data_IF_153374463534
#
_entry.id   IF_153374463534
#
_cell.length_a   1.000
_cell.length_b   1.000
_cell.length_c   1.000
_cell.angle_alpha   90.00
_cell.angle_beta   90.00
_cell.angle_gamma   90.00
#
_symmetry.space_group_name_H-M   'P 1'
#
loop_
_entity.id
_entity.type
_entity.pdbx_description
1 polymer ?
#
# COMPACT_ATOMS: atom_id res chain seq x y z
N UNK A 1 24.30 73.14 -24.28
CA UNK A 1 24.58 72.21 -23.15
C UNK A 1 23.35 71.41 -22.85
N UNK A 2 21.96 71.15 -23.67
CA UNK A 2 20.88 70.56 -23.21
C UNK A 2 20.44 69.66 -23.83
N UNK A 3 21.14 69.37 -25.05
CA UNK A 3 20.84 67.97 -26.03
C UNK A 3 21.61 67.09 -25.59
N UNK A 4 23.17 66.74 -25.04
CA UNK A 4 23.96 66.22 -25.02
C UNK A 4 23.58 65.55 -23.50
N UNK A 5 22.88 65.88 -22.78
CA UNK A 5 22.42 65.80 -21.36
C UNK A 5 20.85 64.58 -21.48
N UNK A 6 20.34 64.86 -22.31
CA UNK A 6 19.26 64.00 -22.79
C UNK A 6 19.41 62.67 -23.97
N UNK A 7 20.70 62.82 -24.52
CA UNK A 7 21.16 61.91 -25.36
C UNK A 7 21.39 60.87 -24.57
N UNK A 8 22.71 61.43 -23.37
CA UNK A 8 23.09 60.53 -22.66
C UNK A 8 22.21 60.36 -21.16
N UNK A 9 21.01 60.61 -20.99
CA UNK A 9 20.10 59.94 -20.26
C UNK A 9 19.30 59.00 -21.06
N UNK A 10 18.96 58.85 -22.19
CA UNK A 10 18.21 58.08 -23.16
C UNK A 10 19.42 57.19 -23.44
N UNK A 11 20.53 56.89 -23.53
CA UNK A 11 21.88 56.57 -23.53
C UNK A 11 21.50 55.23 -22.41
N UNK A 12 21.70 56.13 -21.04
CA UNK A 12 21.78 55.15 -19.55
C UNK A 12 20.79 54.80 -19.27
N UNK A 13 19.20 55.39 -19.71
CA UNK A 13 18.02 54.26 -20.18
C UNK A 13 18.15 52.97 -20.65
N UNK A 14 18.65 53.55 -22.05
CA UNK A 14 18.25 52.23 -23.27
C UNK A 14 19.74 51.11 -22.22
N UNK A 15 21.06 51.89 -21.92
CA UNK A 15 21.54 50.85 -21.09
C UNK A 15 21.63 50.40 -19.45
N UNK A 16 20.88 50.70 -19.12
CA UNK A 16 20.13 50.39 -17.96
C UNK A 16 18.70 49.58 -18.07
N UNK A 17 18.57 49.86 -19.31
CA UNK A 17 16.95 48.71 -19.33
C UNK A 17 17.77 47.44 -20.56
N UNK A 18 19.10 47.77 -21.29
CA UNK A 18 20.02 46.80 -21.35
C UNK A 18 21.15 45.90 -20.73
N UNK A 19 20.89 46.65 -19.35
CA UNK A 19 21.53 45.98 -18.21
C UNK A 19 20.26 44.74 -17.01
N UNK A 20 19.37 44.45 -17.70
CA UNK A 20 18.41 43.50 -17.38
C UNK A 20 17.87 42.65 -18.15
N UNK A 21 18.69 41.81 -18.24
CA UNK A 21 19.00 40.59 -19.71
C UNK A 21 17.75 39.40 -19.22
N UNK A 22 16.76 40.27 -19.56
CA UNK A 22 15.50 39.12 -20.12
C UNK A 22 14.47 38.98 -20.76
N UNK A 23 14.42 38.16 -21.73
CA UNK A 23 13.81 38.15 -22.70
C UNK A 23 12.15 37.67 -22.63
N UNK A 24 11.32 39.18 -22.30
CA UNK A 24 10.05 38.93 -22.41
C UNK A 24 9.09 38.26 -23.29
N UNK A 25 9.62 37.97 -24.87
CA UNK A 25 9.15 37.33 -25.86
C UNK A 25 10.13 36.03 -26.55
N UNK A 26 9.92 34.90 -26.43
CA UNK A 26 10.47 34.17 -26.95
C UNK A 26 10.02 33.32 -27.77
N UNK A 27 10.31 33.16 -29.96
CA UNK A 27 9.63 32.50 -30.35
C UNK A 27 10.78 30.89 -30.99
N UNK A 28 10.65 30.09 -30.93
CA UNK A 28 11.22 29.11 -31.31
C UNK A 28 10.61 28.16 -32.76
N UNK A 29 11.29 27.64 -33.59
CA UNK A 29 11.00 26.57 -34.28
C UNK A 29 11.42 25.76 -34.83
N UNK A 30 13.09 26.17 -35.12
CA UNK A 30 14.14 25.08 -34.63
C UNK A 30 15.26 25.78 -33.89
N UNK A 31 15.68 26.91 -34.25
CA UNK A 31 16.24 28.04 -33.53
C UNK A 31 15.74 28.99 -32.12
N UNK A 32 15.97 29.80 -31.47
CA UNK A 32 15.32 30.08 -30.50
C UNK A 32 15.54 32.03 -31.07
N UNK A 33 14.18 32.67 -30.85
CA UNK A 33 14.66 34.10 -31.50
C UNK A 33 13.47 34.95 -30.06
N UNK A 34 14.68 35.36 -29.22
CA UNK A 34 16.35 35.87 -29.37
C UNK A 34 16.59 34.29 -28.75
N UNK A 35 17.95 33.80 -28.92
CA UNK A 35 18.90 33.21 -28.71
C UNK A 35 19.27 32.99 -26.95
N UNK A 36 18.30 33.68 -25.93
CA UNK A 36 18.70 33.39 -24.61
C UNK A 36 17.94 32.39 -23.80
N UNK A 37 18.94 32.30 -23.58
CA UNK A 37 18.42 30.74 -22.14
C UNK A 37 17.92 31.34 -20.73
N UNK A 38 17.21 32.33 -20.91
CA UNK A 38 16.09 32.90 -19.84
C UNK A 38 15.04 33.82 -20.35
N UNK A 39 14.19 32.90 -20.65
CA UNK A 39 12.63 33.98 -21.08
C UNK A 39 11.85 34.54 -19.92
N UNK A 40 11.50 35.46 -19.59
CA UNK A 40 10.48 36.04 -18.47
C UNK A 40 9.35 36.49 -19.23
N UNK A 41 8.65 35.91 -19.66
CA UNK A 41 7.24 36.19 -20.09
C UNK A 41 6.71 35.24 -21.07
N UNK A 42 6.60 35.17 -22.05
CA UNK A 42 5.72 34.07 -22.69
C UNK A 42 6.91 33.82 -24.20
N UNK A 43 7.08 32.41 -23.84
CA UNK A 43 7.60 31.27 -24.95
C UNK A 43 6.84 30.53 -25.70
N UNK A 44 6.93 30.49 -27.21
CA UNK A 44 6.24 29.61 -28.13
C UNK A 44 7.25 28.79 -28.98
N UNK A 45 6.73 27.68 -28.93
CA UNK A 45 7.20 27.02 -29.94
C UNK A 45 6.70 26.07 -30.69
N UNK A 46 7.03 26.12 -31.96
CA UNK A 46 6.48 25.39 -33.22
C UNK A 46 7.76 24.53 -33.85
N UNK A 47 7.25 23.05 -33.98
CA UNK A 47 8.32 21.86 -34.18
C UNK A 47 9.21 21.71 -32.90
N UNK A 48 10.26 22.77 -32.91
CA UNK A 48 11.52 21.99 -31.97
C UNK A 48 11.68 23.32 -31.43
N UNK A 49 12.22 23.39 -29.79
CA UNK A 49 12.55 24.02 -28.88
C UNK A 49 13.79 23.85 -28.25
N UNK A 50 14.81 24.39 -27.97
CA UNK A 50 15.97 24.08 -26.93
C UNK A 50 16.13 25.63 -26.05
N UNK A 51 15.13 25.49 -25.11
CA UNK A 51 15.31 26.43 -24.26
C UNK A 51 15.87 26.24 -22.59
N UNK A 52 16.44 27.48 -22.04
CA UNK A 52 16.89 27.25 -20.79
C UNK A 52 15.55 27.38 -19.62
N UNK A 53 15.49 28.39 -19.00
CA UNK A 53 14.86 28.81 -17.56
C UNK A 53 13.72 29.61 -18.89
N UNK A 54 12.26 28.93 -18.39
CA UNK A 54 10.94 29.80 -18.70
C UNK A 54 9.78 30.32 -17.40
N UNK A 55 10.25 31.45 -17.05
CA UNK A 55 9.38 32.21 -16.23
C UNK A 55 8.22 32.98 -17.02
N UNK A 56 7.09 32.30 -16.48
CA UNK A 56 5.70 32.48 -17.29
C UNK A 56 4.82 31.77 -17.72
N UNK A 57 4.40 32.27 -18.93
CA UNK A 57 3.71 31.24 -20.12
C UNK A 57 4.46 30.60 -21.51
N UNK A 58 4.11 29.11 -21.72
CA UNK A 58 5.20 27.95 -22.47
C UNK A 58 3.86 27.74 -23.36
N UNK A 59 4.15 27.51 -24.28
CA UNK A 59 3.13 27.72 -25.73
C UNK A 59 3.87 26.61 -26.74
N UNK A 60 4.31 24.99 -26.61
CA UNK A 60 4.61 24.61 -27.29
C UNK A 60 3.28 23.81 -28.66
N UNK A 61 3.23 24.03 -29.69
CA UNK A 61 1.98 23.83 -30.16
C UNK A 61 2.51 22.16 -31.35
N UNK A 62 3.37 22.04 -31.71
CA UNK A 62 3.29 21.39 -32.46
C UNK A 62 4.77 20.81 -32.94
N UNK A 63 5.42 20.33 -31.72
CA UNK A 63 6.66 20.15 -31.57
C UNK A 63 7.19 19.08 -30.28
N UNK A 64 8.57 18.80 -30.23
CA UNK A 64 9.57 18.40 -29.66
C UNK A 64 10.12 19.85 -28.60
N UNK A 65 9.29 20.34 -27.15
CA UNK A 65 9.89 20.95 -26.58
C UNK A 65 10.64 20.87 -25.84
N UNK A 66 12.24 21.38 -25.25
CA UNK A 66 12.67 20.84 -24.10
C UNK A 66 12.89 22.50 -23.68
N UNK A 67 12.90 22.58 -22.37
CA UNK A 67 13.28 23.51 -21.60
C UNK A 67 14.38 22.85 -20.35
N UNK A 68 15.06 23.47 -19.42
CA UNK A 68 15.59 23.49 -18.32
C UNK A 68 14.43 23.26 -17.26
N UNK A 69 14.04 24.49 -16.96
CA UNK A 69 13.16 24.84 -16.25
C UNK A 69 11.64 25.77 -16.05
N UNK A 70 11.04 24.97 -15.51
CA UNK A 70 9.42 25.92 -16.37
C UNK A 70 9.05 26.22 -14.76
N UNK A 71 8.86 27.91 -14.80
CA UNK A 71 7.93 28.16 -13.55
C UNK A 71 6.88 29.60 -14.24
N UNK A 72 5.90 28.71 -13.63
CA UNK A 72 4.71 29.29 -14.82
C UNK A 72 3.39 28.13 -15.29
N UNK A 73 3.34 28.58 -16.26
CA UNK A 73 1.90 27.99 -17.16
C UNK A 73 2.64 27.46 -18.36
N UNK A 74 2.01 26.13 -18.53
CA UNK A 74 2.26 25.53 -19.92
C UNK A 74 1.17 24.91 -20.17
N UNK A 75 0.87 24.97 -21.75
CA UNK A 75 -0.16 24.45 -22.21
C UNK A 75 0.34 23.74 -23.73
N UNK A 76 0.86 22.86 -23.88
CA UNK A 76 0.94 21.62 -24.96
C UNK A 76 -0.54 21.27 -25.53
N UNK A 77 -0.79 21.90 -26.70
CA UNK A 77 -1.79 21.26 -27.53
C UNK A 77 -1.52 19.99 -28.38
N UNK A 78 -0.62 19.90 -28.85
CA UNK A 78 0.05 18.42 -29.37
C UNK A 78 1.32 17.89 -29.29
N UNK A 79 2.02 18.41 -28.60
CA UNK A 79 3.63 18.54 -28.03
C UNK A 79 3.46 17.45 -27.43
N UNK A 80 4.84 16.85 -26.99
CA UNK A 80 5.76 16.32 -25.75
C UNK A 80 6.62 17.31 -24.76
N UNK A 81 6.10 17.39 -24.19
CA UNK A 81 7.20 18.85 -22.94
C UNK A 81 8.29 17.81 -22.43
N UNK A 82 9.33 18.45 -22.76
CA UNK A 82 10.53 17.59 -22.17
C UNK A 82 11.56 18.78 -21.04
N UNK A 83 11.04 19.12 -19.69
CA UNK A 83 11.11 19.84 -18.37
C UNK A 83 13.08 19.36 -17.71
N UNK A 84 14.08 19.48 -18.37
CA UNK A 84 15.03 18.45 -17.58
C UNK A 84 14.90 18.72 -15.96
N UNK A 85 15.20 19.80 -15.23
CA UNK A 85 15.33 20.04 -13.80
C UNK A 85 14.45 20.41 -13.32
N UNK A 86 12.59 20.52 -13.90
CA UNK A 86 11.58 20.14 -12.97
C UNK A 86 10.81 21.68 -13.35
N UNK A 87 9.50 21.96 -12.89
CA UNK A 87 8.74 23.13 -13.02
C UNK A 87 8.25 23.29 -11.37
N UNK A 88 7.96 24.29 -11.32
CA UNK A 88 7.42 25.13 -10.50
C UNK A 88 5.74 25.90 -11.04
N UNK A 89 4.93 24.87 -11.16
CA UNK A 89 4.15 25.48 -11.62
C UNK A 89 2.61 24.81 -12.47
N UNK A 90 1.94 24.69 -13.85
CA UNK A 90 1.00 24.31 -14.27
C UNK A 90 1.63 23.89 -15.50
N UNK A 91 1.45 22.34 -15.45
CA UNK A 91 1.52 21.53 -17.06
C UNK A 91 0.46 21.13 -17.46
N UNK A 92 -0.13 21.35 -18.71
CA UNK A 92 -1.39 20.40 -19.48
C UNK A 92 -0.24 20.38 -20.97
N UNK A 93 -0.68 18.66 -21.05
CA UNK A 93 0.60 18.24 -22.25
C UNK A 93 -0.51 17.02 -22.91
N UNK A 94 -0.21 16.58 -23.74
CA UNK A 94 -0.29 15.17 -24.04
C UNK A 94 0.69 13.98 -23.25
N UNK A 95 2.15 14.81 -23.35
CA UNK A 95 3.12 13.66 -23.03
C UNK A 95 3.63 14.87 -22.08
N UNK A 96 4.14 14.47 -20.93
CA UNK A 96 4.71 15.50 -19.58
C UNK A 96 5.77 14.61 -19.36
N UNK A 97 7.13 14.75 -20.09
CA UNK A 97 8.23 14.25 -19.28
C UNK A 97 9.04 15.29 -18.56
N UNK A 98 9.18 15.02 -17.76
CA UNK A 98 9.77 15.80 -16.86
C UNK A 98 10.86 15.31 -15.73
N UNK A 99 12.13 16.03 -15.71
CA UNK A 99 13.55 15.42 -14.88
C UNK A 99 12.97 16.49 -13.55
N UNK A 100 13.95 16.12 -12.33
CA UNK A 100 14.03 16.65 -11.29
C UNK A 100 12.77 16.95 -10.19
N UNK A 101 12.39 18.18 -10.10
CA UNK A 101 11.30 17.86 -9.10
C UNK A 101 10.57 18.88 -9.74
N UNK A 102 9.03 18.62 -9.95
CA UNK A 102 7.94 19.53 -9.68
C UNK A 102 6.93 19.60 -8.86
N UNK A 103 6.99 20.38 -8.88
CA UNK A 103 5.99 21.45 -7.45
C UNK A 103 4.55 21.99 -8.62
N UNK A 104 3.65 21.44 -8.27
CA UNK A 104 2.23 22.01 -8.74
C UNK A 104 1.46 20.94 -9.63
N UNK A 105 1.14 21.39 -10.58
CA UNK A 105 -0.08 20.58 -11.62
C UNK A 105 0.44 20.16 -12.71
N UNK A 106 0.28 18.64 -13.09
CA UNK A 106 0.73 18.05 -14.20
C UNK A 106 -0.77 17.58 -14.62
N UNK A 107 -0.67 17.69 -15.87
CA UNK A 107 -2.09 16.84 -16.46
C UNK A 107 -1.89 16.79 -18.19
N UNK A 108 -1.84 15.60 -18.50
CA UNK A 108 -1.92 14.93 -19.70
C UNK A 108 -2.20 13.41 -20.20
N UNK A 109 -2.02 13.10 -21.18
CA UNK A 109 -2.44 11.24 -21.46
C UNK A 109 -1.24 10.63 -20.93
N UNK A 110 0.21 10.89 -20.74
CA UNK A 110 1.03 10.38 -19.86
C UNK A 110 1.91 11.32 -19.31
N UNK A 111 2.22 11.03 -18.40
CA UNK A 111 3.02 11.97 -17.42
C UNK A 111 4.25 10.96 -16.87
N UNK A 112 5.10 11.32 -16.83
CA UNK A 112 6.47 11.06 -16.68
C UNK A 112 7.33 11.84 -15.45
N UNK A 113 7.28 11.56 -14.74
CA UNK A 113 8.10 13.01 -13.76
C UNK A 113 8.96 12.07 -12.85
N UNK A 114 10.17 13.06 -12.60
CA UNK A 114 10.95 12.72 -11.52
C UNK A 114 10.36 12.70 -10.11
N UNK A 115 10.67 13.70 -9.41
CA UNK A 115 10.27 13.59 -7.79
C UNK A 115 9.01 14.71 -7.69
N UNK A 116 7.79 14.71 -7.77
CA UNK A 116 6.97 15.25 -7.86
C UNK A 116 6.42 15.63 -6.41
N UNK A 117 5.99 16.95 -6.45
CA UNK A 117 4.55 17.35 -5.23
C UNK A 117 3.68 18.48 -5.80
N UNK A 118 2.42 17.73 -5.73
CA UNK A 118 1.22 18.13 -6.11
C UNK A 118 0.03 17.38 -6.76
N UNK A 119 -0.57 17.53 -7.83
CA UNK A 119 -1.59 16.86 -8.28
C UNK A 119 -0.84 16.34 -9.75
N UNK A 120 -1.56 15.31 -10.23
CA UNK A 120 -1.33 14.33 -11.14
C UNK A 120 -2.06 14.06 -11.54
N UNK A 121 -2.44 14.28 -12.86
CA UNK A 121 -4.07 13.22 -13.38
C UNK A 121 -3.58 12.70 -14.45
N UNK A 122 -3.30 11.57 -15.35
CA UNK A 122 -3.33 11.32 -16.44
C UNK A 122 -3.52 9.53 -17.08
N UNK A 123 -3.84 9.21 -17.99
CA UNK A 123 -4.11 7.41 -18.29
C UNK A 123 -2.81 6.96 -17.98
N UNK A 124 -1.22 6.96 -17.84
CA UNK A 124 -0.53 6.80 -17.72
C UNK A 124 0.08 7.98 -16.41
N UNK A 125 0.83 7.72 -15.06
CA UNK A 125 1.24 8.67 -14.32
C UNK A 125 2.13 8.06 -13.38
N UNK A 126 3.45 7.98 -13.75
CA UNK A 126 4.63 7.67 -13.59
C UNK A 126 5.21 8.96 -12.45
N UNK A 127 5.81 8.64 -11.66
CA UNK A 127 7.20 9.50 -10.90
C UNK A 127 7.87 8.07 -10.01
N UNK A 128 9.07 9.06 -9.63
CA UNK A 128 10.58 8.35 -9.15
C UNK A 128 9.61 8.55 -7.55
N UNK A 129 9.48 10.07 -7.04
CA UNK A 129 8.64 10.18 -5.79
C UNK A 129 7.79 11.12 -5.59
N UNK A 130 6.35 10.67 -5.31
CA UNK A 130 4.83 11.22 -5.33
C UNK A 130 4.79 11.79 -4.05
N UNK A 131 3.92 13.15 -4.01
CA UNK A 131 3.90 13.58 -2.80
C UNK A 131 2.61 14.78 -2.79
N UNK A 132 1.42 13.77 -2.85
CA UNK A 132 -0.06 14.85 -2.82
C UNK A 132 -1.35 13.94 -3.84
N UNK A 133 -1.44 13.99 -4.61
CA UNK A 133 -2.62 13.55 -5.43
C UNK A 133 -1.98 12.96 -6.38
N UNK A 134 -2.04 11.48 -6.83
CA UNK A 134 -2.21 10.87 -8.07
C UNK A 134 -3.46 9.96 -8.76
N UNK A 135 -3.67 10.62 -9.87
CA UNK A 135 -4.87 10.21 -10.30
C UNK A 135 -4.22 9.63 -11.86
N UNK A 136 -4.73 8.44 -12.01
CA UNK A 136 -4.53 7.31 -12.91
C UNK A 136 -5.97 6.32 -13.48
N UNK A 137 -5.54 5.92 -14.99
CA UNK A 137 -5.89 4.86 -15.16
C UNK A 137 -4.57 3.50 -15.15
N UNK A 138 -3.39 3.80 -15.12
CA UNK A 138 -2.41 3.11 -14.57
C UNK A 138 -1.28 4.22 -13.51
N UNK A 139 -0.41 3.72 -12.35
CA UNK A 139 0.30 4.26 -11.73
C UNK A 139 1.31 3.98 -11.61
N UNK A 140 2.12 4.28 -11.77
CA UNK A 140 3.64 3.92 -11.27
C UNK A 140 4.64 4.71 -10.75
N UNK A 141 4.77 4.92 -9.28
CA UNK A 141 5.77 5.53 -8.53
C UNK A 141 6.68 4.73 -7.90
N UNK A 142 8.31 4.99 -7.64
CA UNK A 142 9.00 4.10 -6.83
C UNK A 142 8.30 4.73 -5.55
N UNK A 143 8.64 5.76 -4.57
CA UNK A 143 7.68 6.23 -3.38
C UNK A 143 6.48 6.96 -3.56
N UNK A 144 5.34 6.58 -2.63
CA UNK A 144 4.16 7.54 -3.13
C UNK A 144 3.69 8.14 -1.33
N UNK A 145 3.56 9.16 -1.25
CA UNK A 145 3.15 9.68 -0.36
C UNK A 145 1.67 10.08 -0.65
N UNK A 146 0.38 10.48 0.05
CA UNK A 146 -0.93 10.99 -0.13
C UNK A 146 -1.99 10.00 -0.60
N UNK A 147 -2.65 10.27 -1.81
CA UNK A 147 -3.77 9.32 -2.51
C UNK A 147 -3.37 9.05 -4.31
N UNK A 148 -3.30 8.09 -3.67
CA UNK A 148 -3.01 7.11 -5.64
C UNK A 148 -4.05 6.61 -5.59
N UNK A 149 -4.63 6.87 -6.85
CA UNK A 149 -6.09 6.06 -7.45
C UNK A 149 -5.75 5.69 -9.04
N UNK A 150 -5.96 4.38 -9.17
CA UNK A 150 -5.61 3.59 -10.69
C UNK A 150 -6.94 2.67 -10.77
N UNK A 151 -7.52 3.62 -11.77
CA UNK A 151 -8.41 2.78 -12.48
C UNK A 151 -8.58 1.41 -13.17
N UNK A 152 -7.38 0.87 -13.22
CA UNK A 152 -7.05 -0.31 -13.55
C UNK A 152 -5.65 -0.96 -12.14
N UNK A 153 -4.58 0.10 -12.38
CA UNK A 153 -3.72 -0.38 -11.03
C UNK A 153 -2.59 0.62 -10.69
N UNK A 154 -2.08 0.17 -9.53
CA UNK A 154 -1.27 0.69 -9.03
C UNK A 154 -0.03 0.22 -8.78
N UNK A 155 1.16 0.40 -9.44
CA UNK A 155 2.65 0.01 -8.74
C UNK A 155 3.27 0.49 -8.33
N UNK A 156 4.16 0.35 -7.02
CA UNK A 156 4.73 0.64 -6.54
C UNK A 156 5.55 0.34 -5.88
N UNK A 157 7.16 0.37 -6.36
CA UNK A 157 8.97 0.19 -6.10
C UNK A 157 8.94 -0.27 -4.42
N UNK A 158 8.30 0.95 -4.22
CA UNK A 158 9.21 1.20 -2.70
C UNK A 158 8.13 1.66 -1.83
N UNK A 159 7.61 2.45 -0.82
CA UNK A 159 6.99 2.81 -0.24
C UNK A 159 5.49 3.36 -0.34
N UNK A 160 4.51 3.33 0.25
CA UNK A 160 3.10 3.60 -0.30
C UNK A 160 2.74 3.97 1.11
N UNK A 161 2.27 5.76 1.59
CA UNK A 161 1.90 5.99 2.76
C UNK A 161 0.55 7.19 2.32
N UNK A 162 -0.77 6.53 3.42
CA UNK A 162 -1.55 7.56 2.50
C UNK A 162 -2.73 6.45 1.68
N UNK A 163 -3.44 6.97 1.35
CA UNK A 163 -4.68 6.69 0.70
C UNK A 163 -4.59 5.51 -0.80
N UNK A 164 -4.59 4.48 -0.83
CA UNK A 164 -4.14 3.46 -2.09
C UNK A 164 -5.48 3.13 -2.64
N UNK A 165 -6.03 3.33 -3.92
CA UNK A 165 -7.39 2.33 -4.39
C UNK A 165 -6.97 2.27 -5.75
N UNK A 166 -7.03 1.08 -6.44
CA UNK A 166 -7.07 0.35 -7.62
C UNK A 166 -7.99 -1.48 -7.49
N UNK A 167 -8.30 -1.59 -8.65
CA UNK A 167 -8.43 -3.01 -8.94
C UNK A 167 -7.72 -3.48 -8.80
N UNK A 168 -6.11 -4.04 -9.17
CA UNK A 168 -4.70 -4.46 -8.85
C UNK A 168 -4.27 -3.24 -8.42
N UNK A 169 -3.63 -3.64 -6.83
CA UNK A 169 -2.44 -3.08 -6.38
C UNK A 169 -1.53 -3.64 -6.02
N UNK A 170 0.06 -3.43 -6.22
CA UNK A 170 1.20 -3.96 -6.05
C UNK A 170 1.81 -2.87 -5.47
N UNK A 171 2.84 -3.28 -4.07
CA UNK A 171 3.45 -2.47 -3.55
C UNK A 171 4.42 -3.20 -2.94
N UNK A 172 6.12 -3.20 -3.84
CA UNK A 172 6.77 -4.23 -3.12
C UNK A 172 7.33 -4.14 -1.63
N UNK A 173 7.35 -3.00 -0.93
CA UNK A 173 7.87 -2.77 -0.09
C UNK A 173 6.59 -2.30 1.19
N UNK A 174 6.72 -0.83 2.07
CA UNK A 174 5.72 -0.64 3.32
C UNK A 174 4.32 -0.07 2.64
N UNK A 175 3.59 -0.63 2.91
CA UNK A 175 2.09 0.25 2.62
C UNK A 175 1.34 0.46 4.42
N UNK A 176 1.81 1.83 4.61
CA UNK A 176 1.38 2.77 5.78
C UNK A 176 -0.07 3.58 5.47
N UNK A 177 -1.07 3.32 6.02
CA UNK A 177 -2.28 3.93 5.57
C UNK A 177 -3.39 2.72 5.60
N UNK A 178 -4.30 3.34 4.30
CA UNK A 178 -5.30 2.60 3.56
C UNK A 178 -5.20 1.87 2.44
N UNK A 179 -4.96 0.82 2.35
CA UNK A 179 -5.33 -0.15 0.49
C UNK A 179 -6.55 -0.42 0.26
N UNK A 180 -7.32 -0.08 -0.63
CA UNK A 180 -8.56 -0.65 -1.53
C UNK A 180 -8.62 -1.42 -2.81
N UNK A 181 -8.42 -2.32 -2.76
CA UNK A 181 -7.87 -3.20 -3.58
C UNK A 181 -8.77 -4.22 -4.25
N UNK A 182 -9.47 -4.82 -5.38
CA UNK A 182 -10.22 -6.40 -6.05
C UNK A 182 -8.68 -7.37 -5.42
N UNK A 183 -7.79 -7.31 -5.83
CA UNK A 183 -6.50 -8.44 -5.43
C UNK A 183 -5.24 -6.90 -5.27
N UNK A 184 -4.82 -7.11 -3.74
CA UNK A 184 -3.85 -6.08 -3.17
C UNK A 184 -2.33 -7.33 -2.87
N UNK A 185 -1.35 -7.00 -3.61
CA UNK A 185 -0.19 -7.58 -2.65
C UNK A 185 0.32 -6.16 -2.22
N UNK A 186 1.05 -6.42 -1.01
CA UNK A 186 2.17 -5.22 -0.04
C UNK A 186 3.54 -6.30 0.38
N UNK A 187 4.26 -5.63 0.56
CA UNK A 187 5.12 -6.30 1.29
C UNK A 187 4.60 -6.70 2.86
N UNK A 188 4.71 -5.18 3.40
CA UNK A 188 4.27 -5.42 4.69
C UNK A 188 3.06 -3.89 4.65
N UNK A 189 2.39 -4.08 5.49
CA UNK A 189 0.85 -3.14 5.75
C UNK A 189 0.75 -2.87 7.33
N UNK A 190 0.72 -1.88 7.43
CA UNK A 190 0.35 -0.86 8.81
C UNK A 190 -1.00 -0.10 8.41
N UNK A 191 -2.21 -0.39 9.01
CA UNK A 191 -3.45 0.30 8.92
C UNK A 191 -4.74 -0.60 8.46
N UNK A 192 -4.79 -0.19 7.19
CA UNK A 192 -5.90 -0.65 6.97
C UNK A 192 -5.61 -1.18 5.44
N UNK A 193 -5.83 -3.16 5.04
CA UNK A 193 -5.48 -3.08 3.76
C UNK A 193 -6.59 -4.68 3.46
N UNK A 194 -7.02 -3.94 2.23
CA UNK A 194 -8.25 -4.36 1.75
C UNK A 194 -7.65 -4.94 0.46
N UNK A 195 -8.05 -6.42 0.17
CA UNK A 195 -7.60 -7.12 -0.78
C UNK A 195 -9.34 -7.91 -1.07
N UNK A 196 -10.54 -7.26 -1.70
CA UNK A 196 -11.66 -7.78 -2.01
C UNK A 196 -11.74 -9.30 -2.58
N UNK A 197 -11.31 -10.01 -3.18
CA UNK A 197 -10.84 -11.41 -4.02
C UNK A 197 -9.63 -11.94 -3.25
N UNK A 198 -8.14 -11.34 -3.04
CA UNK A 198 -7.45 -11.90 -2.37
C UNK A 198 -6.53 -10.71 -1.98
N UNK A 199 -6.16 -11.08 -0.79
CA UNK A 199 -4.94 -9.88 -0.21
C UNK A 199 -4.07 -11.00 0.19
N UNK A 200 -2.55 -10.50 -0.31
CA UNK A 200 -1.24 -11.15 -0.60
C UNK A 200 -0.45 -9.88 0.54
N UNK A 201 -0.12 -10.27 1.69
CA UNK A 201 1.42 -9.55 2.18
C UNK A 201 2.45 -10.65 2.38
N UNK A 202 3.49 -10.21 1.72
CA UNK A 202 4.79 -11.10 1.61
C UNK A 202 5.59 -11.28 3.66
N UNK A 203 5.28 -9.80 4.43
CA UNK A 203 6.05 -9.34 5.44
C UNK A 203 4.22 -9.17 6.47
N UNK A 204 4.63 -8.60 7.29
CA UNK A 204 4.00 -8.21 8.36
C UNK A 204 2.86 -7.17 8.32
N UNK A 205 1.24 -7.57 8.43
CA UNK A 205 0.45 -6.94 8.87
C UNK A 205 -0.04 -6.25 10.28
N UNK A 206 0.05 -4.89 10.56
CA UNK A 206 -0.50 -4.18 11.83
C UNK A 206 -1.65 -3.65 11.67
N UNK A 207 -2.91 -4.02 12.07
CA UNK A 207 -4.08 -3.27 11.85
C UNK A 207 -4.94 -4.44 11.73
N UNK A 208 -6.04 -3.87 10.42
CA UNK A 208 -6.96 -4.52 9.86
C UNK A 208 -6.73 -5.08 7.88
N UNK A 209 -7.14 -6.29 8.61
CA UNK A 209 -6.74 -7.09 7.14
C UNK A 209 -8.31 -8.17 6.49
N UNK A 210 -8.75 -7.52 5.45
CA UNK A 210 -9.43 -7.75 4.91
C UNK A 210 -9.72 -8.15 3.66
N UNK A 211 -10.28 -9.57 3.57
CA UNK A 211 -10.14 -9.63 1.64
C UNK A 211 -10.90 -11.25 1.65
N UNK A 212 -11.42 -12.21 0.67
CA UNK A 212 -12.11 -13.12 0.62
C UNK A 212 -11.26 -14.83 0.48
N UNK A 213 -9.90 -14.44 0.57
CA UNK A 213 -8.76 -14.82 0.83
C UNK A 213 -7.26 -14.06 1.29
N UNK A 214 -7.09 -14.07 2.42
CA UNK A 214 -6.39 -13.43 3.14
C UNK A 214 -4.43 -14.64 3.16
N UNK A 215 -3.57 -14.26 2.74
CA UNK A 215 -2.34 -15.17 2.69
C UNK A 215 -1.49 -14.09 3.19
N UNK A 216 -0.47 -14.54 4.31
CA UNK A 216 0.26 -13.01 4.82
C UNK A 216 1.24 -13.39 6.16
N UNK A 217 2.78 -13.10 6.24
CA UNK A 217 3.26 -13.26 7.12
C UNK A 217 2.67 -13.25 8.68
N UNK A 218 3.39 -12.37 9.68
CA UNK A 218 2.81 -11.75 10.84
C UNK A 218 1.44 -11.39 10.88
N UNK A 219 0.42 -11.29 11.53
CA UNK A 219 -0.31 -10.62 12.17
C UNK A 219 -0.59 -10.53 13.61
N UNK A 220 -0.25 -8.83 13.34
CA UNK A 220 -1.17 -8.22 14.68
C UNK A 220 -1.90 -7.28 14.39
N UNK A 221 -3.24 -7.57 15.19
CA UNK A 221 -4.55 -7.25 14.96
C UNK A 221 -5.83 -8.14 14.19
N UNK A 222 -6.37 -7.36 13.41
CA UNK A 222 -7.84 -8.10 12.95
C UNK A 222 -7.51 -8.79 11.25
N UNK A 223 -7.50 -10.32 11.12
CA UNK A 223 -7.82 -10.73 9.68
C UNK A 223 -8.76 -11.63 9.44
N UNK A 224 -9.83 -10.56 8.92
CA UNK A 224 -11.33 -11.04 8.45
C UNK A 224 -11.65 -11.79 6.80
N UNK A 225 -11.98 -12.98 6.72
CA UNK A 225 -11.84 -13.73 5.05
C UNK A 225 -13.16 -14.40 5.44
N UNK A 226 -14.23 -14.67 4.71
CA UNK A 226 -15.21 -15.05 4.62
C UNK A 226 -14.88 -16.41 4.18
N UNK A 227 -13.44 -17.06 3.12
CA UNK A 227 -13.05 -18.64 2.72
C UNK A 227 -11.86 -19.06 3.82
N UNK A 228 -11.06 -18.04 4.04
CA UNK A 228 -9.85 -18.26 3.72
C UNK A 228 -8.39 -17.63 4.40
N UNK A 229 -7.96 -17.65 5.90
CA UNK A 229 -6.82 -17.10 6.13
C UNK A 229 -6.01 -17.60 6.36
N UNK A 230 -4.81 -17.35 5.70
CA UNK A 230 -3.16 -17.99 5.75
C UNK A 230 -2.62 -17.07 6.74
N UNK A 231 -1.60 -17.01 7.69
CA UNK A 231 -0.60 -16.71 8.57
C UNK A 231 0.71 -17.23 9.00
N UNK A 232 1.46 -16.97 9.38
CA UNK A 232 2.54 -17.53 10.52
C UNK A 232 2.26 -17.19 11.83
N UNK A 233 2.29 -16.12 12.39
CA UNK A 233 1.78 -15.13 13.54
C UNK A 233 0.57 -14.76 13.50
N UNK A 234 -0.03 -15.00 14.90
CA UNK A 234 -1.22 -14.03 14.70
C UNK A 234 -1.15 -13.38 16.29
N UNK A 235 -0.94 -11.69 16.69
CA UNK A 235 -1.31 -11.32 18.01
C UNK A 235 -2.72 -10.95 17.69
N UNK A 236 -3.89 -11.41 18.43
CA UNK A 236 -5.13 -10.65 18.18
C UNK A 236 -6.11 -11.68 17.29
N UNK A 237 -7.02 -11.62 16.30
CA UNK A 237 -7.92 -12.46 15.83
C UNK A 237 -7.87 -12.52 14.75
N UNK A 238 -8.54 -13.63 14.32
CA UNK A 238 -8.04 -14.35 12.91
C UNK A 238 -9.95 -14.58 12.79
N UNK A 239 -10.83 -14.41 11.63
CA UNK A 239 -12.19 -14.84 11.38
C UNK A 239 -12.33 -15.29 10.29
N UNK A 240 -12.48 -16.46 9.95
CA UNK A 240 -12.76 -16.69 8.66
C UNK A 240 -13.31 -18.62 8.74
N UNK A 241 -14.06 -18.74 7.75
CA UNK A 241 -14.62 -20.40 7.12
C UNK A 241 -13.29 -21.45 7.77
N UNK A 242 -12.15 -21.42 7.10
CA UNK A 242 -10.56 -21.88 7.29
C UNK A 242 -9.54 -20.80 7.85
N UNK A 243 -9.24 -20.81 9.12
CA UNK A 243 -8.37 -20.01 9.63
C UNK A 243 -7.11 -21.39 9.42
N UNK A 244 -5.89 -20.39 8.79
CA UNK A 244 -4.81 -21.98 9.29
C UNK A 244 -3.30 -20.82 9.47
N UNK A 245 -3.37 -21.29 10.72
CA UNK A 245 -1.77 -20.11 11.32
C UNK A 245 -0.60 -21.36 12.03
N UNK A 246 0.30 -20.72 12.22
CA UNK A 246 1.95 -21.43 12.85
C UNK A 246 1.44 -20.69 14.14
N UNK A 247 1.22 -20.03 14.92
CA UNK A 247 1.04 -19.42 16.23
C UNK A 247 0.25 -18.54 16.15
N UNK A 248 -1.04 -18.57 17.51
CA UNK A 248 -1.68 -17.64 17.45
C UNK A 248 -1.80 -17.52 19.10
N UNK A 249 -1.63 -16.23 19.55
CA UNK A 249 -2.29 -15.06 20.45
C UNK A 249 -3.09 -14.42 20.50
N UNK A 250 -4.14 -14.98 20.76
CA UNK A 250 -5.71 -14.24 21.00
C UNK A 250 -6.55 -15.19 20.04
N UNK A 251 -7.60 -15.41 18.91
CA UNK A 251 -8.94 -16.42 18.79
C UNK A 251 -8.36 -16.61 17.36
N UNK A 252 -9.06 -17.58 17.38
CA UNK A 252 -9.40 -18.04 15.48
C UNK A 252 -10.81 -18.78 15.69
N UNK A 253 -11.70 -17.97 14.82
CA UNK A 253 -13.27 -17.98 14.93
C UNK A 253 -13.67 -18.23 13.65
N UNK A 254 -13.97 -19.40 13.32
CA UNK A 254 -13.93 -20.16 12.16
C UNK A 254 -14.74 -21.36 12.13
N UNK A 255 -15.23 -22.24 10.67
CA UNK A 255 -15.75 -23.60 10.49
C UNK A 255 -14.26 -24.55 11.10
N UNK A 256 -13.07 -24.19 10.44
CA UNK A 256 -12.25 -24.84 10.46
C UNK A 256 -10.61 -23.76 11.49
N UNK A 257 -10.08 -24.14 12.26
CA UNK A 257 -9.32 -23.81 12.76
C UNK A 257 -7.76 -24.40 12.77
N UNK A 258 -6.97 -24.48 12.25
CA UNK A 258 -5.49 -25.21 12.27
C UNK A 258 -4.18 -24.51 13.15
N UNK A 259 -3.70 -24.54 14.08
CA UNK A 259 -2.61 -23.85 14.36
C UNK A 259 -1.75 -25.11 14.75
N UNK A 260 -0.35 -24.23 15.21
CA UNK A 260 0.50 -25.39 15.69
C UNK A 260 0.49 -25.23 17.70
N UNK A 261 0.49 -24.03 17.71
CA UNK A 261 0.47 -23.32 19.20
C UNK A 261 -0.50 -22.14 19.06
N UNK A 262 -1.50 -22.49 20.34
CA UNK A 262 -2.38 -21.41 20.66
C UNK A 262 -2.52 -20.93 21.97
N UNK A 263 -2.55 -19.86 22.42
CA UNK A 263 -2.52 -18.84 23.57
C UNK A 263 -3.87 -18.04 23.43
N UNK A 264 -4.54 -18.71 24.08
CA UNK A 264 -6.29 -18.34 23.64
C UNK A 264 -7.75 -19.00 23.36
N UNK A 265 -8.18 -18.52 22.41
CA UNK A 265 -9.16 -19.33 22.18
C UNK A 265 -9.18 -20.20 20.70
N UNK A 266 -9.91 -21.23 20.56
CA UNK A 266 -10.49 -21.49 18.89
C UNK A 266 -11.59 -21.69 19.09
N UNK A 267 -12.38 -21.17 18.47
CA UNK A 267 -13.68 -21.70 18.28
C UNK A 267 -14.35 -21.95 16.82
N UNK A 268 -15.00 -22.98 16.66
CA UNK A 268 -15.03 -23.89 15.36
C UNK A 268 -15.99 -24.42 15.48
N UNK A 269 -16.31 -25.46 14.38
CA UNK A 269 -16.48 -26.97 14.03
C UNK A 269 -15.47 -27.65 14.79
N UNK A 270 -14.42 -27.59 13.78
CA UNK A 270 -13.06 -28.29 14.17
C UNK A 270 -12.23 -27.87 14.21
N UNK A 271 -11.19 -27.99 15.35
CA UNK A 271 -10.11 -27.37 16.07
C UNK A 271 -9.19 -28.58 15.93
N UNK A 272 -7.72 -28.45 15.47
CA UNK A 272 -6.99 -28.51 15.33
C UNK A 272 -5.75 -27.90 15.62
N UNK A 273 -4.70 -28.09 16.99
CA UNK A 273 -3.61 -28.08 17.25
C UNK A 273 -2.56 -29.08 17.90
N UNK A 274 -1.26 -28.06 17.69
CA UNK A 274 -0.82 -29.15 18.55
C UNK A 274 -0.53 -28.92 20.04
N UNK A 275 -0.08 -27.67 20.68
CA UNK A 275 -0.62 -27.30 22.37
C UNK A 275 -1.65 -25.90 21.95
N UNK A 276 -2.54 -25.64 23.71
CA UNK A 276 -3.84 -24.93 23.32
C UNK A 276 -3.34 -24.44 24.46
N UNK A 277 -2.72 -23.28 24.91
CA UNK A 277 -2.96 -22.79 26.38
C UNK A 277 -3.59 -21.99 26.35
N UNK A 278 -5.12 -22.50 26.45
CA UNK A 278 -7.04 -21.79 26.86
C UNK A 278 -7.65 -22.73 26.46
N UNK A 279 -8.43 -22.58 25.55
CA UNK A 279 -9.94 -23.38 25.35
C UNK A 279 -9.95 -23.76 23.94
N UNK A 280 -10.10 -24.91 23.62
CA UNK A 280 -10.61 -25.05 22.40
C UNK A 280 -12.42 -25.24 22.62
N UNK A 281 -13.27 -24.53 21.68
CA UNK A 281 -14.50 -24.79 21.37
C UNK A 281 -15.03 -25.16 20.42
N UNK A 282 -15.82 -26.61 20.45
CA UNK A 282 -15.98 -27.13 18.97
C UNK A 282 -16.72 -28.19 18.76
N UNK A 283 -17.45 -28.97 18.17
CA UNK A 283 -17.85 -30.13 17.58
C UNK A 283 -17.03 -31.37 18.04
N UNK A 284 -15.45 -30.76 17.24
CA UNK A 284 -14.21 -31.52 17.34
C UNK A 284 -12.93 -31.06 17.42
N UNK A 285 -12.88 -31.60 18.47
CA UNK A 285 -11.68 -30.35 19.35
C UNK A 285 -10.21 -32.15 19.28
N UNK A 286 -8.92 -31.74 18.24
CA UNK A 286 -7.87 -32.60 18.11
C UNK A 286 -6.68 -31.89 18.47
N UNK A 287 -6.03 -32.24 19.79
CA UNK A 287 -4.68 -31.78 19.68
C UNK A 287 -3.46 -32.85 19.87
N UNK A 288 -2.36 -32.35 19.57
CA UNK A 288 -1.07 -33.19 19.36
C UNK A 288 -0.74 -33.58 20.34
N UNK A 289 -1.04 -32.18 21.63
CA UNK A 289 0.31 -31.86 22.47
C UNK A 289 -1.17 -31.46 23.50
N UNK A 290 -0.67 -30.45 24.30
CA UNK A 290 -1.10 -30.22 25.79
C UNK A 290 -2.35 -29.16 25.21
N UNK A 291 -3.40 -29.55 25.97
CA UNK A 291 -4.81 -28.73 26.28
C UNK A 291 -4.70 -28.03 27.24
N UNK A 292 -5.59 -26.98 27.88
CA UNK A 292 -5.74 -26.53 29.19
C UNK A 292 -7.72 -26.86 29.41
N UNK A 293 -8.38 -26.77 27.99
CA UNK A 293 -9.75 -26.75 28.01
C UNK A 293 -10.17 -26.96 26.12
N UNK A 294 -11.09 -28.36 26.75
CA UNK A 294 -11.70 -28.86 25.53
C UNK A 294 -12.89 -28.94 25.38
N UNK A 295 -13.94 -28.25 24.51
CA UNK A 295 -15.32 -28.49 24.89
C UNK A 295 -16.13 -28.61 23.56
N UNK A 296 -16.44 -29.73 23.39
CA UNK A 296 -17.10 -30.38 21.88
C UNK A 296 -17.86 -31.63 22.34
N UNK A 297 -18.16 -31.93 21.26
CA UNK A 297 -18.76 -33.47 21.03
C UNK A 297 -18.05 -34.86 21.01
N UNK A 298 -16.71 -34.45 20.36
CA UNK A 298 -15.41 -35.22 20.51
C UNK A 298 -14.75 -34.31 20.87
N UNK A 299 -13.43 -35.00 22.11
CA UNK A 299 -12.24 -33.98 22.42
C UNK A 299 -11.14 -35.18 22.43
N UNK A 300 -10.12 -34.82 21.60
CA UNK A 300 -8.82 -35.91 21.87
C UNK A 300 -7.66 -34.70 22.16
N UNK A 301 -6.90 -34.81 22.80
CA UNK A 301 -5.53 -34.39 23.19
C UNK A 301 -4.33 -35.36 23.66
N UNK A 302 -3.45 -35.02 23.55
CA UNK A 302 -2.31 -36.16 24.51
C UNK A 302 -2.38 -35.78 26.52
N UNK A 303 -2.26 -34.34 26.60
CA UNK A 303 -2.35 -33.72 27.92
C UNK A 303 -3.36 -32.98 27.94
N UNK A 304 -4.28 -32.62 28.83
CA UNK A 304 -5.09 -32.37 29.13
C UNK A 304 -5.77 -32.16 30.36
N UNK A 305 -6.00 -30.52 31.19
CA UNK A 305 -6.94 -30.48 32.41
C UNK A 305 -8.03 -30.43 32.58
N UNK A 306 -8.72 -29.80 31.47
CA UNK A 306 -10.27 -30.28 31.45
C UNK A 306 -11.19 -30.50 30.46
N UNK A 307 -11.69 -31.41 30.09
CA UNK A 307 -12.61 -31.41 28.88
C UNK A 307 -13.84 -31.77 29.42
N UNK A 308 -14.66 -31.49 28.27
CA UNK A 308 -16.46 -31.65 28.78
C UNK A 308 -17.04 -31.92 27.00
N UNK A 309 -17.67 -33.27 26.89
CA UNK A 309 -17.95 -33.60 25.65
C UNK A 309 -19.37 -35.24 25.65
N UNK A 310 -19.24 -35.25 24.78
CA UNK A 310 -19.78 -36.91 24.68
C UNK A 310 -18.59 -38.18 24.62
N UNK A 311 -17.50 -37.53 23.84
CA UNK A 311 -16.61 -38.73 23.89
C UNK A 311 -15.54 -37.66 24.20
N UNK A 312 -14.56 -38.10 25.19
CA UNK A 312 -12.80 -37.27 25.86
C UNK A 312 -12.28 -38.07 25.42
N UNK A 313 -11.18 -38.05 25.29
CA UNK A 313 -9.89 -38.74 25.27
C UNK A 313 -8.40 -38.23 25.31
N UNK A 314 -7.55 -38.98 26.19
CA UNK A 314 -6.50 -38.61 26.21
C UNK A 314 -5.20 -39.53 26.90
N UNK A 315 -4.21 -39.17 26.61
CA UNK A 315 -3.14 -40.22 27.52
C UNK A 315 -2.75 -39.72 28.26
N UNK A 316 -2.58 -38.29 29.18
CA UNK A 316 -2.64 -37.92 30.18
C UNK A 316 -3.37 -36.84 30.55
N UNK A 317 -4.55 -36.96 31.67
CA UNK A 317 -5.18 -36.44 32.49
C UNK A 317 -4.57 -35.71 33.54
N UNK A 318 -4.43 -34.85 33.69
CA UNK A 318 -4.32 -34.13 34.87
C UNK A 318 -5.22 -32.72 35.23
N UNK A 319 -6.22 -33.36 35.75
CA UNK A 319 -7.35 -32.96 36.26
C UNK A 319 -9.00 -33.47 35.84
N UNK A 320 -10.00 -33.13 35.09
CA UNK A 320 -11.40 -33.25 35.18
C UNK A 320 -11.89 -33.41 33.46
N UNK A 321 -12.57 -34.90 33.62
CA UNK A 321 -13.47 -34.73 32.40
C UNK A 321 -14.95 -35.27 32.17
N UNK A 322 -15.80 -34.52 31.79
CA UNK A 322 -17.05 -35.17 31.89
C UNK A 322 -17.72 -35.40 30.88
N UNK A 323 -18.49 -36.65 30.87
CA UNK A 323 -18.73 -36.67 29.30
C UNK A 323 -19.30 -38.47 29.27
N UNK A 324 -19.86 -38.76 28.16
CA UNK A 324 -20.83 -39.69 28.15
C UNK A 324 -19.79 -40.99 28.07
N UNK A 325 -18.37 -40.99 27.49
CA UNK A 325 -17.00 -41.73 27.33
C UNK A 325 -15.96 -41.18 27.81
N UNK A 326 -15.57 -41.27 28.81
CA UNK A 326 -14.40 -40.64 29.08
C UNK A 326 -12.77 -41.89 29.14
N UNK A 327 -12.05 -41.23 28.67
CA UNK A 327 -10.61 -42.65 27.98
C UNK A 327 -9.82 -41.66 28.43
N UNK A 328 -8.94 -42.25 29.72
CA UNK A 328 -7.41 -41.81 30.20
C UNK A 328 -6.44 -42.28 30.16
N UNK A 329 -5.68 -42.66 29.88
CA UNK A 329 -5.02 -43.81 29.67
C UNK A 329 -3.71 -43.77 30.93
N UNK A 330 -3.30 -43.05 31.57
CA UNK A 330 -2.84 -42.43 32.75
C UNK A 330 -3.96 -42.50 34.27
N UNK A 331 -4.99 -42.89 33.80
CA UNK A 331 -5.84 -42.86 35.08
C UNK A 331 -6.19 -44.71 35.34
N UNK A 332 -6.28 -44.64 37.09
CA UNK A 332 -6.52 -45.72 37.45
C UNK A 332 -7.89 -47.17 37.23
N UNK A 333 -8.68 -46.59 36.12
CA UNK A 333 -9.29 -46.85 35.61
C UNK A 333 -10.00 -46.12 34.07
N UNK A 334 -8.86 -46.99 32.88
CA UNK A 334 -8.66 -45.94 32.12
C UNK A 334 -9.87 -45.44 30.67
N UNK A 335 -11.34 -45.99 31.41
CA UNK A 335 -12.94 -45.81 30.60
C UNK A 335 -13.79 -45.76 31.77
N UNK A 336 -14.51 -44.22 31.84
CA UNK A 336 -15.13 -44.22 32.72
C UNK A 336 -16.45 -43.16 32.54
N UNK A 337 -17.77 -43.85 32.62
CA UNK A 337 -18.75 -43.21 32.50
C UNK A 337 -18.73 -41.74 32.85
N UNK A 338 -19.56 -40.77 32.61
CA UNK A 338 -20.04 -39.54 32.98
C UNK A 338 -18.98 -38.73 33.50
N UNK A 339 -18.06 -39.28 34.46
CA UNK A 339 -16.64 -38.42 35.05
C UNK A 339 -15.34 -39.25 34.94
N UNK A 340 -14.69 -38.98 35.01
CA UNK A 340 -13.18 -39.36 35.03
C UNK A 340 -12.28 -38.24 35.73
N UNK A 341 -11.43 -38.27 36.32
CA UNK A 341 -10.23 -37.47 36.96
C UNK A 341 -8.86 -37.93 37.51
N UNK A 342 -8.03 -37.63 37.21
CA UNK A 342 -6.45 -37.77 38.05
C UNK A 342 -5.73 -36.37 38.15
N UNK A 343 -5.23 -36.65 39.15
CA UNK A 343 -3.84 -35.72 39.67
C UNK A 343 -2.48 -35.95 40.15
N UNK A 344 -1.44 -35.87 39.59
CA UNK A 344 -0.24 -35.65 40.57
C UNK A 344 0.46 -35.04 41.70
N UNK A 345 0.56 -35.83 42.48
CA UNK A 345 0.91 -34.98 43.96
C UNK A 345 2.27 -34.63 43.80
#
# INVERSE_FOLDING_TARGET
MKRSTLALALSCVMFSAASMASTPIQLSSFNNLPDDNEVNGFHGSFLYSNTGTVNGFDLPILGYGELDQLNGLQIGAVAGSHIRNGMNGVAIGLFNWHGGTDNGVNIGLANKVGDMTGFNLGLYSGAERFTGVNLGVATQTADMSGINFGAIGNYTTGNMQGINVAPFNWTQRDSTGVNVSLLNHTGNATGVNIGAVGNWSEGNIEGLNLGLVNVSGNITGLNISPLYNLSQDTVGANFSAINMSHNVQGANIGLVNMANDVQGGNIGVVNVAHNVNGFNFGAVNASSGTTNADIGAFNYSESTSFQFGLVNATKNLEGLQIGVINIATNATVPVLPLVNYHRSF
#
